data_IF_719499410551
#
_entry.id   IF_719499410551
#
_cell.length_a   1.000
_cell.length_b   1.000
_cell.length_c   1.000
_cell.angle_alpha   90.00
_cell.angle_beta   90.00
_cell.angle_gamma   90.00
#
_symmetry.space_group_name_H-M   'P 1'
#
loop_
_entity.id
_entity.type
_entity.pdbx_description
1 polymer ?
#
# COMPACT_ATOMS: atom_id res chain seq x y z
N UNK A 1 27.22 33.99 -37.96
CA UNK A 1 26.65 33.79 -37.18
C UNK A 1 25.01 33.59 -37.40
N UNK A 2 24.45 32.10 -37.28
CA UNK A 2 23.60 31.75 -37.77
C UNK A 2 22.26 32.41 -36.86
N UNK A 3 21.60 33.96 -36.77
CA UNK A 3 20.42 33.65 -36.21
C UNK A 3 19.13 33.22 -36.50
N UNK A 4 19.43 32.08 -35.49
CA UNK A 4 18.24 31.27 -35.66
C UNK A 4 16.73 32.02 -35.52
N UNK A 5 15.50 31.40 -36.11
CA UNK A 5 14.46 32.33 -36.22
C UNK A 5 14.08 32.68 -34.88
N UNK A 6 13.76 33.75 -34.56
CA UNK A 6 13.50 34.34 -33.32
C UNK A 6 12.13 33.98 -33.11
N UNK A 7 11.87 32.57 -32.46
CA UNK A 7 10.51 32.36 -32.35
C UNK A 7 10.06 33.08 -31.26
N UNK A 8 8.65 33.42 -31.22
CA UNK A 8 7.86 33.88 -30.51
C UNK A 8 7.98 32.81 -28.99
N UNK A 9 8.46 34.10 -27.90
CA UNK A 9 8.52 32.69 -26.64
C UNK A 9 7.27 31.79 -26.58
N UNK A 10 6.33 32.54 -26.72
CA UNK A 10 4.63 31.72 -26.62
C UNK A 10 4.72 30.51 -26.81
N UNK A 11 4.69 30.78 -28.80
CA UNK A 11 4.79 29.77 -29.75
C UNK A 11 5.58 28.44 -28.97
N UNK A 12 6.67 29.12 -28.86
CA UNK A 12 8.17 27.98 -28.00
C UNK A 12 7.49 27.15 -27.07
N UNK A 13 6.39 27.76 -26.13
CA UNK A 13 6.04 27.14 -25.00
C UNK A 13 4.68 26.16 -25.91
N UNK A 14 3.89 26.75 -26.41
CA UNK A 14 3.13 25.86 -26.96
C UNK A 14 3.35 24.68 -27.81
N UNK A 15 4.08 24.95 -28.41
CA UNK A 15 5.28 23.56 -28.98
C UNK A 15 5.71 22.46 -28.27
N UNK A 16 6.09 23.23 -27.46
CA UNK A 16 6.68 22.15 -26.38
C UNK A 16 5.36 21.33 -25.47
N UNK A 17 4.09 21.99 -25.49
CA UNK A 17 3.31 21.52 -24.61
C UNK A 17 2.39 20.57 -25.55
N UNK A 18 2.29 21.27 -26.91
CA UNK A 18 1.75 20.12 -27.81
C UNK A 18 2.37 18.98 -28.36
N UNK A 19 3.56 18.98 -28.56
CA UNK A 19 4.48 17.91 -28.07
C UNK A 19 4.20 16.70 -27.09
N UNK A 20 4.23 17.42 -25.73
CA UNK A 20 4.13 16.78 -24.56
C UNK A 20 2.93 15.68 -24.55
N UNK A 21 2.01 16.56 -25.05
CA UNK A 21 0.56 16.12 -25.08
C UNK A 21 0.47 15.10 -26.19
N UNK A 22 0.99 15.51 -27.30
CA UNK A 22 0.92 14.11 -28.20
C UNK A 22 1.38 12.89 -28.11
N UNK A 23 2.45 12.87 -27.18
CA UNK A 23 3.38 11.67 -26.75
C UNK A 23 2.65 11.17 -25.42
N UNK A 24 1.89 12.15 -24.73
CA UNK A 24 1.22 11.23 -24.05
C UNK A 24 0.32 10.26 -24.40
N UNK A 25 -0.65 11.16 -25.25
CA UNK A 25 -1.77 9.85 -26.44
C UNK A 25 -1.29 9.42 -27.05
N UNK A 26 -0.33 8.87 -27.71
CA UNK A 26 0.18 8.21 -28.57
C UNK A 26 0.57 6.91 -28.06
N UNK A 27 0.96 7.22 -26.94
CA UNK A 27 1.70 6.26 -26.03
C UNK A 27 0.10 5.52 -24.54
N UNK A 28 -0.74 5.93 -24.95
CA UNK A 28 -1.52 5.79 -23.67
C UNK A 28 -1.23 6.02 -22.23
N UNK A 29 -0.43 7.05 -21.94
CA UNK A 29 0.03 6.88 -20.87
C UNK A 29 -0.96 7.12 -19.58
N UNK A 30 -1.72 7.63 -20.10
CA UNK A 30 -3.29 7.93 -18.92
C UNK A 30 -3.38 6.57 -18.02
N UNK A 31 -4.03 5.59 -19.39
CA UNK A 31 -4.52 4.32 -19.61
C UNK A 31 -2.95 3.31 -18.72
N UNK A 32 -2.01 3.15 -19.18
CA UNK A 32 -1.21 2.55 -18.23
C UNK A 32 -0.60 2.81 -17.47
N UNK A 33 -0.56 4.41 -16.91
CA UNK A 33 -0.58 4.40 -15.57
C UNK A 33 -1.60 4.09 -14.72
N UNK A 34 -2.87 3.80 -15.07
CA UNK A 34 -4.12 3.96 -14.19
C UNK A 34 -4.11 2.03 -14.11
N UNK A 35 -3.89 1.56 -14.87
CA UNK A 35 -3.37 -0.03 -14.94
C UNK A 35 -2.45 -0.53 -14.02
N UNK A 36 -1.47 -0.01 -14.24
CA UNK A 36 0.00 -0.10 -13.43
C UNK A 36 -0.63 0.43 -11.92
N UNK A 37 -1.35 0.90 -11.40
CA UNK A 37 -1.50 1.76 -10.07
C UNK A 37 -2.70 0.19 -9.69
N UNK A 38 -3.62 0.11 -10.32
CA UNK A 38 -4.62 -0.94 -9.98
C UNK A 38 -3.56 -2.31 -9.59
N UNK A 39 -2.98 -3.02 -10.64
CA UNK A 39 -1.93 -3.64 -10.69
C UNK A 39 -1.08 -3.51 -9.12
N UNK A 40 -0.27 -2.56 -9.04
CA UNK A 40 0.15 -2.60 -7.33
C UNK A 40 -0.84 -2.41 -6.66
N UNK A 41 -2.19 -2.11 -6.56
CA UNK A 41 -2.53 -1.93 -5.40
C UNK A 41 -3.66 -3.56 -4.97
N UNK A 42 -3.25 -4.48 -6.15
CA UNK A 42 -3.81 -5.82 -5.86
C UNK A 42 -2.56 -6.31 -5.44
N UNK A 43 -1.16 -6.08 -5.77
CA UNK A 43 0.35 -6.90 -5.67
C UNK A 43 0.12 -6.53 -4.11
N UNK A 44 0.04 -4.90 -3.96
CA UNK A 44 0.34 -4.69 -2.28
C UNK A 44 -0.75 -5.14 -1.41
N UNK A 45 -2.05 -5.26 -2.14
CA UNK A 45 -2.95 -6.07 -0.92
C UNK A 45 -2.18 -7.55 -0.86
N UNK A 46 -2.18 -8.39 -1.64
CA UNK A 46 -1.68 -9.88 -2.04
C UNK A 46 -0.77 -9.70 -0.86
N UNK A 47 0.46 -9.23 -1.12
CA UNK A 47 1.72 -9.13 -0.26
C UNK A 47 1.01 -9.00 1.18
N UNK A 48 0.49 -8.31 1.76
CA UNK A 48 -0.14 -7.99 2.86
C UNK A 48 -0.71 -9.41 3.59
N UNK A 49 -1.52 -10.03 2.65
CA UNK A 49 -2.07 -11.16 2.98
C UNK A 49 -1.52 -12.36 2.77
N UNK A 50 -0.55 -12.56 1.82
CA UNK A 50 0.44 -14.44 1.76
C UNK A 50 1.51 -13.74 2.96
N UNK A 51 2.19 -12.35 3.39
CA UNK A 51 2.55 -12.45 4.32
C UNK A 51 2.57 -12.56 5.44
N UNK A 52 0.83 -12.31 6.10
CA UNK A 52 0.22 -13.09 7.26
C UNK A 52 -0.15 -14.46 7.00
N UNK A 53 -0.52 -15.19 6.02
CA UNK A 53 -0.46 -16.36 5.82
C UNK A 53 0.90 -17.40 5.90
N UNK A 54 2.04 -16.77 5.74
CA UNK A 54 3.22 -17.23 5.76
C UNK A 54 3.41 -17.27 7.39
N UNK A 55 3.17 -16.09 7.94
CA UNK A 55 3.79 -15.85 9.54
C UNK A 55 2.51 -16.93 10.35
N UNK A 56 1.17 -17.05 9.77
CA UNK A 56 0.45 -17.87 9.82
C UNK A 56 1.04 -19.59 10.23
N UNK A 57 1.03 -19.75 9.07
CA UNK A 57 1.59 -21.22 8.53
C UNK A 57 2.41 -21.55 9.18
N UNK A 58 3.48 -20.39 9.50
CA UNK A 58 4.89 -21.16 10.23
C UNK A 58 4.66 -21.67 11.68
N UNK A 59 3.62 -20.74 12.46
CA UNK A 59 3.42 -20.82 14.03
C UNK A 59 2.12 -21.15 13.96
N UNK A 60 1.23 -21.24 13.33
CA UNK A 60 0.18 -22.67 13.67
C UNK A 60 -0.09 -23.47 14.51
N UNK A 61 0.64 -24.11 14.79
CA UNK A 61 1.11 -24.82 15.80
C UNK A 61 1.54 -24.31 16.87
N UNK A 62 2.29 -23.50 17.66
CA UNK A 62 2.61 -22.69 18.01
C UNK A 62 1.50 -21.89 18.93
N UNK A 63 0.46 -21.08 17.67
CA UNK A 63 -0.31 -20.16 17.74
C UNK A 63 -1.54 -21.19 19.03
N UNK A 64 -1.33 -22.39 18.32
CA UNK A 64 -2.79 -23.52 18.72
C UNK A 64 -2.65 -23.65 20.64
N UNK A 65 -1.38 -23.39 21.22
CA UNK A 65 -0.81 -23.76 22.09
C UNK A 65 -1.22 -22.61 23.16
N UNK A 66 -1.40 -21.49 22.57
CA UNK A 66 -1.03 -19.70 22.98
C UNK A 66 -2.62 -19.75 24.35
N UNK A 67 -3.01 -19.14 25.04
CA UNK A 67 -4.09 -18.81 26.04
C UNK A 67 -4.67 -18.45 24.83
N UNK A 68 -6.51 -18.44 24.61
CA UNK A 68 -7.31 -17.92 23.76
C UNK A 68 -7.40 -16.33 24.07
N UNK A 69 -6.98 -15.59 24.37
CA UNK A 69 -7.00 -14.17 24.43
C UNK A 69 -5.70 -13.63 23.60
N UNK A 70 -4.72 -14.26 23.74
CA UNK A 70 -3.38 -14.15 22.77
C UNK A 70 -3.60 -14.52 21.88
N UNK A 71 -4.55 -15.49 21.04
CA UNK A 71 -5.05 -15.78 19.69
C UNK A 71 -5.98 -14.84 19.29
N UNK A 72 -7.06 -14.59 20.17
CA UNK A 72 -7.98 -12.95 19.87
C UNK A 72 -7.54 -12.16 19.15
N UNK A 73 -6.42 -11.60 19.92
CA UNK A 73 -5.55 -10.38 19.67
C UNK A 73 -4.58 -10.27 18.67
N UNK A 74 -4.20 -11.71 18.18
CA UNK A 74 -3.31 -11.62 16.70
C UNK A 74 -3.85 -11.78 15.76
N UNK A 75 -5.23 -12.72 15.90
CA UNK A 75 -6.33 -12.50 15.03
C UNK A 75 -7.10 -11.35 14.54
N UNK A 76 -7.45 -10.86 15.88
CA UNK A 76 -7.82 -9.75 15.45
C UNK A 76 -6.79 -8.55 14.81
N UNK A 77 -5.82 -8.36 15.57
CA UNK A 77 -4.65 -7.56 14.50
C UNK A 77 -4.34 -7.76 13.01
N UNK A 78 -4.34 -9.31 12.88
CA UNK A 78 -4.39 -9.76 11.48
C UNK A 78 -5.59 -9.24 10.61
N UNK A 79 -6.78 -9.44 11.12
CA UNK A 79 -7.90 -9.59 10.20
C UNK A 79 -8.20 -8.00 10.07
N UNK A 80 -7.81 -6.75 11.32
CA UNK A 80 -7.60 -5.74 11.02
C UNK A 80 -6.59 -4.76 9.76
N UNK A 81 -5.61 -5.58 10.11
CA UNK A 81 -4.30 -5.11 8.62
C UNK A 81 -5.06 -5.25 7.45
N UNK A 82 -5.35 -6.65 7.33
CA UNK A 82 -5.94 -7.03 6.02
C UNK A 82 -7.24 -6.45 5.54
N UNK A 83 -8.34 -5.72 6.34
CA UNK A 83 -9.59 -4.92 6.30
C UNK A 83 -9.22 -3.68 5.68
N UNK A 84 -8.41 -3.00 6.68
CA UNK A 84 -7.63 -1.76 6.33
C UNK A 84 -6.82 -1.44 4.91
N UNK A 85 -6.21 -2.63 4.77
CA UNK A 85 -6.00 -2.68 2.99
C UNK A 85 -7.41 -2.64 2.26
N UNK A 86 -8.26 -2.84 2.60
CA UNK A 86 -9.28 -3.93 1.49
C UNK A 86 -10.30 -2.85 0.92
N UNK A 87 -10.06 -1.82 2.57
CA UNK A 87 -11.14 -0.84 3.05
C UNK A 87 -10.86 0.26 1.28
N UNK A 88 -9.15 0.73 1.09
CA UNK A 88 -8.85 1.05 -0.01
C UNK A 88 -9.17 0.56 -1.22
N UNK A 89 -10.36 0.06 -1.49
CA UNK A 89 -10.69 -0.30 -2.84
C UNK A 89 -11.95 0.03 -3.09
N UNK A 90 -12.98 0.69 -1.96
CA UNK A 90 -13.40 1.70 -1.76
C UNK A 90 -13.59 2.72 -1.61
N UNK A 91 -12.46 3.27 -0.72
CA UNK A 91 -12.53 4.78 -0.21
C UNK A 91 -11.50 5.25 -0.80
N UNK A 92 -11.76 6.57 -1.31
CA UNK A 92 -11.15 7.60 -1.53
C UNK A 92 -9.99 7.98 -1.06
N UNK A 93 -8.98 7.96 -1.89
CA UNK A 93 -7.96 8.77 -1.24
C UNK A 93 -7.70 10.04 -0.56
N UNK A 94 -8.60 10.22 0.65
CA UNK A 94 -8.73 11.20 0.88
C UNK A 94 -7.89 11.95 1.52
N UNK A 95 -7.78 13.31 2.85
CA UNK A 95 -7.18 14.20 3.43
C UNK A 95 -5.60 12.90 4.05
N UNK A 96 -4.48 13.85 4.13
CA UNK A 96 -3.69 13.31 4.80
C UNK A 96 -3.57 12.65 6.07
N UNK A 97 -4.46 13.13 6.69
CA UNK A 97 -5.18 12.30 7.83
C UNK A 97 -5.70 10.79 7.77
N UNK A 98 -6.24 10.25 6.45
CA UNK A 98 -6.67 9.20 6.00
C UNK A 98 -5.28 8.12 6.23
N UNK A 99 -3.93 8.88 5.65
CA UNK A 99 -3.00 8.75 5.38
C UNK A 99 -2.27 7.73 6.79
N UNK A 100 -2.43 8.60 7.96
CA UNK A 100 -1.80 8.38 8.95
C UNK A 100 -2.59 7.23 9.78
N UNK A 101 -4.11 7.72 9.84
CA UNK A 101 -5.15 6.67 10.11
C UNK A 101 -4.36 4.96 9.55
N UNK A 102 -4.07 5.00 8.02
CA UNK A 102 -4.12 3.71 7.65
C UNK A 102 -2.98 3.15 8.12
N UNK A 103 -1.42 4.55 8.10
CA UNK A 103 -0.53 3.87 8.88
C UNK A 103 -0.30 3.11 10.13
N UNK A 104 -1.55 3.88 10.94
CA UNK A 104 -1.79 3.93 12.74
C UNK A 104 -1.96 3.21 12.86
N UNK A 105 -3.06 1.89 11.86
CA UNK A 105 -3.42 0.62 12.43
C UNK A 105 -3.03 -0.11 12.05
N UNK A 106 -1.74 -0.06 10.66
CA UNK A 106 -0.95 -1.26 10.16
C UNK A 106 0.50 -1.00 11.44
N UNK A 107 1.16 -0.07 12.35
CA UNK A 107 1.97 0.16 13.11
C UNK A 107 1.40 -0.84 14.42
N UNK A 108 -0.04 -0.25 15.03
CA UNK A 108 -0.89 -0.87 15.68
C UNK A 108 -1.01 -2.17 16.07
N UNK A 109 -1.52 -2.72 14.97
CA UNK A 109 -1.80 -3.68 14.08
C UNK A 109 0.19 -5.23 14.66
N UNK A 110 0.81 -4.61 13.69
CA UNK A 110 2.00 -4.81 14.09
C UNK A 110 2.64 -5.05 15.29
N UNK A 111 2.64 -3.78 16.21
CA UNK A 111 3.05 -3.75 17.72
C UNK A 111 2.08 -4.59 18.40
N UNK A 112 0.79 -5.15 18.47
CA UNK A 112 -0.17 -6.19 19.54
C UNK A 112 0.49 -7.62 18.60
N UNK A 113 0.52 -7.60 17.36
CA UNK A 113 1.25 -8.88 17.30
C UNK A 113 2.26 -8.98 18.37
N UNK A 114 3.47 -8.34 17.89
CA UNK A 114 4.87 -7.92 18.59
C UNK A 114 5.15 -8.37 19.86
N UNK A 115 3.51 -8.09 20.81
CA UNK A 115 3.43 -7.80 22.26
C UNK A 115 2.85 -9.19 22.55
N UNK A 116 1.95 -9.36 21.71
CA UNK A 116 1.73 -10.92 22.17
C UNK A 116 2.24 -12.38 22.04
N UNK A 117 3.08 -12.01 21.05
CA UNK A 117 4.71 -12.92 20.89
C UNK A 117 5.62 -12.87 21.85
N UNK A 118 6.09 -11.55 22.49
CA UNK A 118 6.66 -11.34 23.41
C UNK A 118 6.42 -11.85 24.57
N UNK A 119 4.94 -11.56 25.01
CA UNK A 119 4.43 -12.08 26.47
C UNK A 119 4.41 -13.78 26.36
N UNK A 120 3.73 -14.27 25.41
CA UNK A 120 3.92 -15.54 25.29
C UNK A 120 5.98 -16.67 25.45
N UNK A 121 6.37 -15.84 25.01
CA UNK A 121 7.57 -16.40 24.83
C UNK A 121 8.64 -15.71 26.51
N UNK A 122 7.93 -14.99 27.27
CA UNK A 122 8.46 -14.85 28.34
C UNK A 122 7.86 -15.39 29.84
N UNK A 123 6.32 -15.75 29.40
CA UNK A 123 6.05 -16.73 30.14
C UNK A 123 5.94 -17.94 30.02
N UNK A 124 6.46 -18.79 29.21
CA UNK A 124 6.99 -20.00 28.90
C UNK A 124 7.46 -20.77 30.29
N UNK A 125 6.59 -21.72 30.49
CA UNK A 125 6.15 -22.90 30.93
C UNK A 125 6.90 -24.29 30.02
#
# INVERSE_FOLDING_TARGET
MRRGPRMNPTVRGFLIVALIAAVVVVLQLEQTLNALFILARIAFFLAIAYFLFLVWRDRRHEISAWSTRSQVVFYGAAALMVVNVAARFWTPVGNGLNLIVFLAVFVGGGFAMWRVWRDEHTYGY
#
